data_IF_935561706300
#
_entry.id   IF_935561706300
#
_cell.length_a   1.000
_cell.length_b   1.000
_cell.length_c   1.000
_cell.angle_alpha   90.00
_cell.angle_beta   90.00
_cell.angle_gamma   90.00
#
_symmetry.space_group_name_H-M   'P 1'
#
loop_
_entity.id
_entity.type
_entity.pdbx_description
1 polymer ?
#
# COMPACT_ATOMS: atom_id res chain seq x y z
N UNK A 1 -34.76 -35.74 20.43
CA UNK A 1 -34.27 -35.31 19.49
C UNK A 1 -32.41 -35.83 19.49
N UNK A 2 -32.23 -36.54 19.29
CA UNK A 2 -31.03 -37.15 19.08
C UNK A 2 -30.05 -37.05 17.99
N UNK A 3 -29.15 -35.76 18.15
CA UNK A 3 -27.99 -35.30 17.13
C UNK A 3 -27.52 -36.61 16.60
N UNK A 4 -28.14 -36.87 15.43
CA UNK A 4 -26.72 -38.10 15.03
C UNK A 4 -25.23 -37.42 14.91
N UNK A 5 -24.49 -37.62 15.79
CA UNK A 5 -22.95 -37.34 15.09
C UNK A 5 -22.68 -37.31 14.29
N UNK A 6 -22.04 -36.67 13.06
CA UNK A 6 -21.59 -37.36 11.93
C UNK A 6 -20.04 -38.30 12.32
N UNK A 7 -20.47 -38.91 12.50
CA UNK A 7 -18.71 -40.10 12.68
C UNK A 7 -17.78 -39.22 11.50
N UNK A 8 -16.66 -38.91 11.91
CA UNK A 8 -15.51 -38.81 10.82
C UNK A 8 -14.80 -40.04 10.65
N UNK A 9 -15.25 -40.16 9.56
CA UNK A 9 -14.45 -41.50 8.89
C UNK A 9 -13.26 -41.55 8.81
N UNK A 10 -12.04 -41.74 10.03
CA UNK A 10 -10.84 -41.94 10.08
C UNK A 10 -10.39 -42.24 8.29
N UNK A 11 -9.55 -41.58 7.72
CA UNK A 11 -8.78 -42.23 6.59
C UNK A 11 -7.99 -42.88 6.91
N UNK A 12 -7.88 -44.56 6.13
CA UNK A 12 -7.14 -45.49 5.83
C UNK A 12 -5.69 -44.59 5.25
N UNK A 13 -5.07 -45.30 5.90
CA UNK A 13 -3.69 -44.97 5.50
C UNK A 13 -3.25 -45.56 4.11
N UNK A 14 -2.96 -44.48 3.32
CA UNK A 14 -2.58 -45.24 2.08
C UNK A 14 -1.09 -45.30 2.24
N UNK A 15 -1.30 -46.75 1.74
CA UNK A 15 0.28 -47.44 1.58
C UNK A 15 1.19 -46.90 0.07
N UNK A 16 1.63 -46.06 0.43
CA UNK A 16 2.15 -45.19 -1.40
C UNK A 16 2.64 -43.71 -1.10
N UNK A 17 3.99 -43.63 -1.20
CA UNK A 17 4.23 -42.23 -1.07
C UNK A 17 3.85 -41.42 -1.80
N UNK A 18 2.18 -41.35 -2.45
CA UNK A 18 1.53 -40.34 -3.14
C UNK A 18 0.82 -39.49 -2.19
N UNK A 19 1.50 -38.20 -2.59
CA UNK A 19 1.14 -36.57 -2.19
C UNK A 19 -0.18 -36.25 -2.67
N UNK A 20 -0.76 -36.19 -1.89
CA UNK A 20 -2.24 -35.43 -1.99
C UNK A 20 -2.24 -34.34 -3.09
N UNK A 21 -3.45 -34.44 -4.10
CA UNK A 21 -3.64 -33.34 -4.90
C UNK A 21 -3.66 -32.21 -4.56
N UNK A 22 -4.55 -32.17 -2.85
CA UNK A 22 -4.42 -30.80 -2.32
C UNK A 22 -3.25 -30.14 -1.49
N UNK A 23 -2.70 -31.40 -1.19
CA UNK A 23 -1.43 -30.60 -0.41
C UNK A 23 -0.83 -30.32 -1.26
N UNK A 24 -0.52 -30.52 -2.73
CA UNK A 24 0.61 -30.12 -3.56
C UNK A 24 0.03 -28.72 -4.01
N UNK A 25 -1.12 -28.73 -4.34
CA UNK A 25 -1.50 -27.07 -4.92
C UNK A 25 -1.42 -26.22 -3.80
N UNK A 26 -1.46 -26.97 -2.26
CA UNK A 26 -1.48 -26.23 -1.14
C UNK A 26 -0.22 -25.52 -0.59
N UNK A 27 1.23 -26.82 -1.02
CA UNK A 27 2.43 -26.11 -0.50
C UNK A 27 2.98 -25.61 -1.59
N UNK A 28 2.40 -25.37 -2.94
CA UNK A 28 3.16 -24.56 -4.28
C UNK A 28 3.35 -23.52 -3.78
N UNK A 29 4.65 -23.44 -4.12
CA UNK A 29 5.25 -21.92 -3.59
C UNK A 29 5.40 -20.90 -4.60
N UNK A 30 4.62 -20.06 -4.66
CA UNK A 30 4.16 -19.39 -5.57
C UNK A 30 5.70 -18.43 -6.52
N UNK A 31 5.88 -18.79 -7.85
CA UNK A 31 6.87 -18.37 -8.61
C UNK A 31 6.88 -16.94 -8.31
N UNK A 32 8.60 -16.36 -7.94
CA UNK A 32 8.95 -15.29 -7.81
C UNK A 32 8.39 -14.41 -9.26
N UNK A 33 7.79 -13.15 -9.12
CA UNK A 33 7.65 -11.98 -10.20
C UNK A 33 8.42 -11.80 -10.84
N UNK A 34 8.30 -12.10 -12.03
CA UNK A 34 9.68 -11.28 -12.49
C UNK A 34 9.70 -9.63 -12.67
N UNK A 35 11.08 -9.42 -12.35
CA UNK A 35 11.39 -8.29 -12.92
C UNK A 35 10.67 -7.40 -13.82
N UNK A 36 10.08 -5.92 -13.29
CA UNK A 36 9.76 -5.26 -14.45
C UNK A 36 10.57 -4.53 -15.03
N UNK A 37 11.41 -4.90 -15.88
CA UNK A 37 12.54 -3.79 -16.95
C UNK A 37 11.68 -3.04 -17.11
N UNK A 38 10.88 -2.59 -17.17
CA UNK A 38 10.23 -1.23 -17.65
C UNK A 38 9.64 -0.42 -16.38
N UNK A 39 9.99 -0.39 -15.23
CA UNK A 39 10.10 0.02 -14.12
C UNK A 39 10.47 1.62 -13.77
N UNK A 40 9.34 2.67 -13.93
CA UNK A 40 9.61 3.75 -14.44
C UNK A 40 11.07 4.06 -13.10
N UNK A 41 11.98 4.29 -13.53
CA UNK A 41 12.66 5.55 -12.21
C UNK A 41 12.51 6.37 -12.16
N UNK A 42 12.69 7.03 -10.96
CA UNK A 42 11.88 8.24 -10.09
C UNK A 42 13.28 9.51 -9.85
N UNK A 43 12.99 10.33 -10.07
CA UNK A 43 13.84 11.17 -8.96
C UNK A 43 13.70 11.45 -7.32
N UNK A 44 14.65 11.85 -6.55
CA UNK A 44 14.19 11.92 -5.45
C UNK A 44 13.03 12.84 -4.78
N UNK A 45 12.27 12.48 -3.73
CA UNK A 45 11.12 13.28 -4.05
C UNK A 45 9.91 13.31 -5.46
N UNK A 46 10.46 12.66 -6.47
CA UNK A 46 9.56 13.08 -7.07
C UNK A 46 7.84 12.66 -6.92
N UNK A 47 8.12 10.93 -6.32
CA UNK A 47 6.69 10.07 -5.63
C UNK A 47 7.12 9.89 -4.44
N UNK A 48 6.18 10.37 -3.98
CA UNK A 48 5.81 10.27 -3.08
C UNK A 48 4.36 8.95 -2.53
N UNK A 49 4.50 7.95 -1.38
CA UNK A 49 3.76 6.96 -1.42
C UNK A 49 3.22 7.24 -0.16
N UNK A 50 2.55 7.46 0.75
CA UNK A 50 1.82 7.86 1.77
C UNK A 50 1.47 6.70 2.40
N UNK A 51 0.65 6.08 3.92
CA UNK A 51 0.31 5.20 4.75
C UNK A 51 -0.23 5.54 5.94
N UNK A 52 -1.40 5.28 6.24
CA UNK A 52 -1.58 5.68 7.77
C UNK A 52 -1.83 4.14 8.54
N UNK A 53 -1.00 4.25 9.36
CA UNK A 53 -1.46 3.02 10.32
C UNK A 53 -1.89 3.49 11.62
N UNK A 54 -3.10 2.75 12.07
CA UNK A 54 -3.46 2.85 13.27
C UNK A 54 -4.77 2.43 13.59
N UNK A 55 -5.89 2.82 14.60
CA UNK A 55 -5.41 2.96 16.30
C UNK A 55 -3.96 1.47 16.73
N UNK A 56 -3.65 2.45 17.28
CA UNK A 56 -2.44 1.28 17.83
C UNK A 56 -3.06 0.99 19.29
N UNK A 57 -3.01 -0.03 19.62
CA UNK A 57 -3.20 -0.40 20.75
C UNK A 57 -2.48 0.07 21.83
N UNK A 58 -1.42 0.73 21.94
CA UNK A 58 -0.99 1.26 23.05
C UNK A 58 -0.83 2.80 22.33
N UNK A 59 -0.58 3.55 23.25
CA UNK A 59 -0.79 4.94 23.36
C UNK A 59 0.46 5.18 22.72
N UNK A 60 1.62 6.59 22.08
CA UNK A 60 2.84 6.48 22.54
C UNK A 60 2.95 7.56 23.81
N UNK A 61 3.97 7.84 24.19
CA UNK A 61 4.45 8.97 25.28
C UNK A 61 3.82 10.29 25.07
N UNK A 62 3.76 10.30 24.24
CA UNK A 62 3.11 11.81 23.72
C UNK A 62 1.70 11.42 23.09
N UNK A 63 0.73 10.59 23.64
CA UNK A 63 -0.63 10.40 23.61
C UNK A 63 -0.68 9.87 21.47
N UNK A 64 -0.01 10.11 21.23
CA UNK A 64 -0.23 9.52 19.63
C UNK A 64 -0.75 8.11 19.45
N UNK A 65 -1.71 7.56 18.16
CA UNK A 65 -2.52 6.40 18.56
C UNK A 65 -2.29 6.38 16.81
N UNK A 66 -1.81 6.95 15.97
CA UNK A 66 -2.08 6.72 14.71
C UNK A 66 -0.06 6.95 14.32
N UNK A 67 0.07 6.53 13.13
CA UNK A 67 1.56 6.92 12.93
C UNK A 67 1.19 7.17 10.97
N UNK A 68 1.60 8.54 10.74
CA UNK A 68 1.65 8.45 8.82
C UNK A 68 2.99 8.15 8.96
N UNK A 69 2.96 7.49 7.59
CA UNK A 69 4.32 6.90 6.82
C UNK A 69 4.93 7.34 5.61
N UNK A 70 5.54 8.58 5.36
CA UNK A 70 6.12 8.80 3.79
C UNK A 70 7.03 8.57 3.08
N UNK A 71 6.93 7.56 2.34
CA UNK A 71 7.69 6.65 1.72
C UNK A 71 8.18 7.62 0.46
N UNK A 72 9.23 8.02 0.02
CA UNK A 72 9.75 8.43 -0.98
C UNK A 72 10.53 7.35 -2.04
N UNK A 73 9.49 6.73 -3.41
CA UNK A 73 10.18 5.76 -4.38
C UNK A 73 11.37 5.97 -4.82
N UNK A 74 11.72 7.29 -4.93
CA UNK A 74 12.91 7.63 -5.24
C UNK A 74 14.49 7.33 -5.09
N UNK A 75 14.47 7.88 -3.65
CA UNK A 75 15.61 7.48 -2.82
C UNK A 75 15.36 6.63 -2.12
N UNK A 76 14.05 6.09 -1.92
CA UNK A 76 13.78 4.97 -1.19
C UNK A 76 14.03 5.65 0.58
N UNK A 77 13.88 6.75 0.65
CA UNK A 77 14.03 7.31 2.30
C UNK A 77 12.55 7.28 2.80
N UNK A 78 12.43 6.82 4.18
CA UNK A 78 11.11 7.36 4.94
C UNK A 78 11.16 8.00 5.92
N UNK A 79 9.70 8.67 6.21
CA UNK A 79 9.71 9.97 7.11
C UNK A 79 8.51 9.12 7.73
N UNK A 80 8.26 8.92 9.24
CA UNK A 80 7.24 8.43 9.88
C UNK A 80 6.78 9.90 10.45
N UNK A 81 5.67 9.74 10.88
CA UNK A 81 4.60 11.42 12.02
C UNK A 81 3.66 10.15 12.97
N UNK A 82 3.78 10.75 14.16
CA UNK A 82 3.07 9.95 14.93
C UNK A 82 1.72 10.81 15.44
N UNK A 83 0.58 10.75 15.22
CA UNK A 83 -0.83 11.66 15.45
C UNK A 83 -1.31 10.76 16.36
N UNK A 84 -2.17 11.95 17.15
CA UNK A 84 -3.54 11.90 18.06
C UNK A 84 -4.55 11.23 17.23
N UNK A 85 -4.57 12.48 16.21
CA UNK A 85 -6.24 11.94 15.39
C UNK A 85 -5.85 11.47 13.95
N UNK A 86 -6.52 10.46 13.37
CA UNK A 86 -6.86 10.26 11.55
C UNK A 86 -6.79 11.46 10.74
N UNK A 87 -7.62 12.78 11.43
CA UNK A 87 -7.47 13.87 10.67
C UNK A 87 -6.06 14.39 10.69
N UNK A 88 -5.27 14.75 11.53
CA UNK A 88 -4.42 15.21 11.63
C UNK A 88 -3.26 14.84 10.18
N UNK A 89 -3.40 13.76 9.81
CA UNK A 89 -2.35 13.62 8.74
C UNK A 89 -2.56 14.57 7.42
N UNK A 90 -3.76 15.14 7.45
CA UNK A 90 -3.71 16.32 5.81
C UNK A 90 -2.47 17.06 6.02
N UNK A 91 -2.52 17.69 7.08
CA UNK A 91 -1.86 18.76 7.62
C UNK A 91 -0.48 18.71 7.60
N UNK A 92 -0.24 17.84 8.71
CA UNK A 92 0.86 16.86 8.01
C UNK A 92 2.02 16.84 6.69
N UNK A 93 1.48 16.09 6.05
CA UNK A 93 1.45 16.03 4.58
C UNK A 93 1.69 17.11 4.04
N UNK A 94 1.01 18.19 4.22
CA UNK A 94 1.24 19.51 3.49
C UNK A 94 2.21 20.16 3.84
N UNK A 95 2.12 20.37 5.03
CA UNK A 95 4.07 20.76 6.12
C UNK A 95 5.01 20.15 5.71
N UNK A 96 5.00 18.39 5.09
CA UNK A 96 6.05 18.46 4.91
C UNK A 96 6.25 18.23 3.32
N UNK A 97 5.29 18.40 2.52
CA UNK A 97 5.58 18.54 1.23
C UNK A 97 6.03 19.69 0.96
N UNK A 98 6.16 20.97 1.94
CA UNK A 98 6.02 22.35 1.66
C UNK A 98 7.58 22.32 2.01
N UNK A 99 8.39 21.73 3.09
CA UNK A 99 9.38 21.47 3.95
C UNK A 99 10.11 21.24 2.55
N UNK A 100 9.73 19.76 2.09
CA UNK A 100 10.50 18.85 0.88
C UNK A 100 10.98 20.57 -0.19
N UNK A 101 10.34 20.51 -0.80
CA UNK A 101 10.00 21.91 -1.58
C UNK A 101 11.34 23.11 -1.19
N UNK A 102 10.48 23.64 -0.39
CA UNK A 102 10.83 24.92 0.54
C UNK A 102 12.93 24.54 0.98
N UNK A 103 12.94 23.53 1.59
CA UNK A 103 14.18 23.15 2.31
C UNK A 103 15.15 22.21 1.64
N UNK A 104 14.86 21.82 0.50
CA UNK A 104 15.28 20.50 -0.25
C UNK A 104 15.29 21.04 -1.43
N UNK A 105 14.86 22.15 -1.81
CA UNK A 105 14.68 22.50 -3.26
C UNK A 105 14.01 20.99 -4.48
N UNK A 106 13.72 20.15 -3.56
CA UNK A 106 12.59 19.24 -4.52
C UNK A 106 11.51 19.71 -5.10
N UNK A 107 11.20 19.22 -6.18
CA UNK A 107 9.63 19.19 -6.47
C UNK A 107 8.83 17.75 -6.65
N UNK A 108 7.91 17.40 -5.87
CA UNK A 108 7.33 16.38 -5.33
C UNK A 108 5.98 16.76 -7.09
N UNK A 109 6.25 16.25 -7.38
CA UNK A 109 5.33 15.28 -8.70
C UNK A 109 3.99 14.45 -8.87
N UNK A 110 4.31 13.44 -7.61
CA UNK A 110 3.26 12.58 -7.25
C UNK A 110 2.97 12.11 -5.98
N UNK A 111 1.77 11.72 -5.50
CA UNK A 111 1.56 11.50 -4.18
C UNK A 111 0.66 10.10 -4.56
N UNK A 112 0.73 9.28 -3.73
CA UNK A 112 -0.03 8.08 -4.11
C UNK A 112 -0.29 7.53 -1.95
N UNK A 113 -1.39 7.58 -1.91
CA UNK A 113 -1.98 7.05 -0.84
C UNK A 113 -3.09 5.54 -1.16
N UNK A 114 -3.05 4.55 -0.11
CA UNK A 114 -3.61 3.47 -0.28
C UNK A 114 -5.21 3.59 -1.20
N UNK A 115 -5.47 4.41 -0.62
CA UNK A 115 -6.95 4.96 -1.37
C UNK A 115 -8.25 5.13 0.57
N UNK A 116 -7.31 5.10 1.60
CA UNK A 116 -8.24 5.40 2.83
C UNK A 116 -9.49 6.91 2.70
N UNK A 117 -9.93 7.03 3.32
CA UNK A 117 -11.24 7.73 2.86
C UNK A 117 -10.85 9.31 3.32
N UNK A 118 -9.79 9.65 4.11
CA UNK A 118 -9.53 10.76 4.34
C UNK A 118 -9.30 11.42 3.44
N UNK A 119 -8.10 10.81 2.22
CA UNK A 119 -7.24 11.31 1.31
C UNK A 119 -7.92 11.43 0.30
N UNK A 120 -9.58 11.00 0.47
CA UNK A 120 -10.72 11.24 -0.50
C UNK A 120 -11.10 12.57 -0.35
N UNK A 121 -11.14 12.96 0.19
CA UNK A 121 -11.54 14.84 1.08
C UNK A 121 -11.04 15.68 -0.24
N UNK A 122 -11.56 16.69 -0.81
CA UNK A 122 -11.27 17.57 -1.85
C UNK A 122 -10.13 18.34 -1.70
N UNK A 123 -9.66 18.63 -0.28
CA UNK A 123 -8.84 19.29 0.52
C UNK A 123 -7.68 18.89 -0.16
N UNK A 124 -6.72 17.74 0.36
CA UNK A 124 -6.02 17.00 -0.48
C UNK A 124 -5.65 17.21 -1.77
N UNK A 125 -6.83 16.69 -2.91
CA UNK A 125 -6.64 16.96 -4.32
C UNK A 125 -6.74 17.89 -4.55
N UNK A 126 -7.20 19.13 -3.84
CA UNK A 126 -7.04 20.40 -4.24
C UNK A 126 -5.83 21.33 -3.75
N UNK A 127 -4.88 20.73 -3.54
CA UNK A 127 -3.26 20.90 -2.78
C UNK A 127 -2.54 20.23 -3.71
N UNK A 128 -2.78 19.17 -4.08
CA UNK A 128 -2.24 18.72 -5.35
C UNK A 128 -2.64 18.79 -6.51
N UNK A 129 -3.73 19.57 -7.30
CA UNK A 129 -3.99 20.07 -8.29
C UNK A 129 -3.55 21.92 -8.52
N UNK A 130 -3.15 22.35 -7.56
CA UNK A 130 -3.09 23.59 -7.44
C UNK A 130 -1.61 24.04 -7.87
N UNK A 131 -0.95 22.83 -8.19
CA UNK A 131 0.69 23.28 -9.24
C UNK A 131 0.78 23.23 -10.49
N UNK A 132 -0.56 22.80 -10.81
CA UNK A 132 -0.50 22.58 -12.56
C UNK A 132 -0.53 23.54 -13.19
N UNK A 133 -0.58 24.92 -12.90
CA UNK A 133 -0.67 26.56 -13.67
C UNK A 133 1.23 26.67 -13.87
N UNK A 134 1.73 26.03 -13.23
CA UNK A 134 3.46 26.26 -13.93
C UNK A 134 4.17 25.49 -14.17
N UNK A 135 3.86 23.78 -14.15
CA UNK A 135 4.13 22.57 -15.18
C UNK A 135 3.62 21.83 -15.96
N UNK A 136 3.42 21.73 -17.36
CA UNK A 136 2.09 21.02 -18.20
C UNK A 136 2.51 19.43 -17.78
N UNK A 137 2.17 19.00 -17.12
CA UNK A 137 1.71 17.39 -17.17
C UNK A 137 0.94 16.89 -15.80
N UNK A 138 -0.18 16.63 -16.59
CA UNK A 138 -1.13 16.71 -15.01
C UNK A 138 -1.24 15.45 -14.32
N UNK A 139 -1.44 16.08 -13.25
CA UNK A 139 -1.01 14.84 -12.14
C UNK A 139 -2.06 14.20 -11.81
N UNK A 140 -1.55 12.61 -12.02
CA UNK A 140 -2.08 11.48 -11.92
C UNK A 140 -2.70 10.69 -10.50
N UNK A 141 -3.52 10.92 -9.65
CA UNK A 141 -4.10 9.87 -8.56
C UNK A 141 -4.48 8.82 -9.26
N UNK A 142 -3.57 8.16 -9.03
CA UNK A 142 -3.37 6.01 -8.72
C UNK A 142 -3.98 5.52 -7.90
N UNK A 143 -5.28 4.97 -7.66
CA UNK A 143 -5.44 4.04 -6.79
C UNK A 143 -4.79 2.71 -7.05
N UNK A 144 -4.51 1.92 -6.30
CA UNK A 144 -3.79 0.40 -6.44
C UNK A 144 -4.98 -0.09 -7.52
N UNK A 145 -5.42 -1.29 -8.36
CA UNK A 145 -5.37 -2.45 -8.56
C UNK A 145 -4.83 -3.44 -7.29
N UNK A 146 -6.06 -3.38 -6.35
CA UNK A 146 -5.73 -4.99 -5.75
C UNK A 146 -5.00 -5.67 -6.70
N UNK A 147 -3.97 -6.56 -6.62
CA UNK A 147 -3.04 -7.49 -6.89
C UNK A 147 -3.72 -8.88 -7.34
N UNK A 148 -4.74 -8.76 -8.37
CA UNK A 148 -5.36 -10.17 -8.55
C UNK A 148 -6.02 -9.79 -9.52
N UNK A 149 -6.03 -9.87 -10.96
CA UNK A 149 -6.52 -10.81 -12.09
C UNK A 149 -5.66 -11.80 -12.26
N UNK A 150 -5.57 -12.86 -12.39
CA UNK A 150 -5.33 -14.27 -12.81
C UNK A 150 -4.86 -14.18 -13.97
N UNK A 151 -3.99 -14.54 -14.70
CA UNK A 151 -3.72 -15.19 -15.90
C UNK A 151 -4.75 -15.86 -16.68
N UNK A 152 -5.35 -14.92 -18.16
CA UNK A 152 -5.82 -15.62 -19.08
C UNK A 152 -4.76 -14.84 -19.85
N UNK A 153 -3.78 -15.53 -20.28
CA UNK A 153 -3.55 -15.44 -21.72
C UNK A 153 -2.99 -16.79 -22.24
N UNK A 154 -4.68 -17.32 -23.00
CA UNK A 154 -4.51 -18.61 -24.01
C UNK A 154 -3.84 -17.83 -25.24
N UNK A 155 -3.19 -18.54 -26.20
CA UNK A 155 -2.36 -18.55 -27.25
C UNK A 155 -2.76 -17.32 -28.33
N UNK A 156 -2.54 -16.84 -28.95
CA UNK A 156 -2.71 -15.66 -30.20
C UNK A 156 -4.29 -15.90 -31.16
#
# INVERSE_FOLDING_TARGET
MVSKGMDAKKPAKLSGSSVCQGCLEGKMVQRPFPSNPNKRHYDPFELLHIDTCGPMEVDSLGGSKYLLLIVDEGSGCMKGFSLRAKSDSEECIKKYIMAVQTQLDYKVKFVRHDGAREFAANSLKAFTMIKESSSKLPFRMRIRPTARRNGQFGPL
#
